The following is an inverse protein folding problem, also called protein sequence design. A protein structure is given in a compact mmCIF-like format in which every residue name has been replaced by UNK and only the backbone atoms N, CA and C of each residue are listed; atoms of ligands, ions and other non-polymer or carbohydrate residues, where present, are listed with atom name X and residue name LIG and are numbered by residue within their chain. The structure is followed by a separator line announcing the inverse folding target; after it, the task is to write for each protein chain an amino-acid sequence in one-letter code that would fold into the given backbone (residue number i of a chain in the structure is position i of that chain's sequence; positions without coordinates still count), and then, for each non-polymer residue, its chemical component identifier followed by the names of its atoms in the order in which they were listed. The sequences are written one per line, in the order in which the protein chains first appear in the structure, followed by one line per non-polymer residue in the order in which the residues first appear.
data_IF_492597034402
#
_entry.id   IF_492597034402
#
_cell.length_a   1.000
_cell.length_b   1.000
_cell.length_c   1.000
_cell.angle_alpha   90.00
_cell.angle_beta   90.00
_cell.angle_gamma   90.00
#
_symmetry.space_group_name_H-M   'P 1'
#
loop_
_entity.id
_entity.type
_entity.pdbx_description
1 polymer ?
#
# COMPACT_ATOMS: atom_id res chain seq x y z
N UNK A 1 -1.69 24.02 18.09
CA UNK A 1 -1.19 23.62 16.25
C UNK A 1 -1.07 22.09 16.82
N UNK A 2 -2.44 21.41 16.28
CA UNK A 2 -2.36 19.84 17.00
C UNK A 2 -1.76 19.06 15.20
N UNK A 3 -0.33 18.54 16.12
CA UNK A 3 0.28 18.13 15.34
C UNK A 3 -0.32 16.83 15.42
N UNK A 4 -0.70 16.07 13.86
CA UNK A 4 -1.35 14.96 13.33
C UNK A 4 -0.55 13.82 14.23
N UNK A 5 -1.43 12.95 14.66
CA UNK A 5 -1.28 11.87 15.30
C UNK A 5 -1.71 10.83 14.92
N UNK A 6 -1.55 9.47 13.70
CA UNK A 6 -1.85 8.43 13.51
C UNK A 6 -1.20 7.61 13.97
N UNK A 7 -2.07 6.46 14.25
CA UNK A 7 -1.24 4.58 14.65
C UNK A 7 -1.20 4.65 13.56
N UNK A 8 0.12 3.56 13.30
CA UNK A 8 0.59 2.86 12.47
C UNK A 8 0.31 1.62 12.12
N UNK A 9 -0.70 1.14 13.22
CA UNK A 9 -1.83 0.26 12.72
C UNK A 9 -3.23 0.50 11.90
N UNK A 10 -3.56 1.92 11.99
CA UNK A 10 -4.45 2.05 11.10
C UNK A 10 -3.84 3.02 9.84
N UNK A 11 -3.01 2.88 9.56
CA UNK A 11 -2.29 3.14 8.32
C UNK A 11 -2.19 1.93 7.37
N UNK A 12 -1.80 0.60 8.16
CA UNK A 12 -1.17 -0.95 7.22
C UNK A 12 -2.24 -1.21 7.15
N UNK A 13 -3.37 -1.03 8.22
CA UNK A 13 -5.06 -1.35 7.44
C UNK A 13 -5.53 -0.95 6.60
N UNK A 14 -5.06 0.47 6.20
CA UNK A 14 -5.41 0.75 4.55
C UNK A 14 -4.88 0.31 3.84
N UNK A 15 -3.36 0.08 3.34
CA UNK A 15 -2.83 -0.68 2.55
C UNK A 15 -3.09 -2.39 2.43
N UNK A 16 -3.27 -3.10 3.76
CA UNK A 16 -4.07 -4.15 3.44
C UNK A 16 -5.15 -4.16 2.79
N UNK A 17 -6.38 -3.24 3.20
CA UNK A 17 -7.04 -3.04 2.43
C UNK A 17 -6.91 -2.93 1.07
N UNK A 18 -5.91 -1.79 0.73
CA UNK A 18 -6.08 -1.51 -0.92
C UNK A 18 -5.31 -2.57 -1.66
N UNK A 19 -4.84 -3.39 -0.86
CA UNK A 19 -4.05 -4.89 -1.22
C UNK A 19 -5.26 -6.01 -2.14
N UNK A 20 -6.11 -6.26 -1.21
CA UNK A 20 -7.29 -7.16 -1.44
C UNK A 20 -8.25 -6.80 -2.25
N UNK A 21 -8.43 -5.03 -2.42
CA UNK A 21 -9.34 -4.88 -3.77
C UNK A 21 -9.16 -5.39 -5.33
N UNK A 22 -7.44 -5.91 -5.48
CA UNK A 22 -7.06 -5.65 -7.12
C UNK A 22 -7.96 -7.72 -7.02
N UNK A 23 -8.10 -8.63 -6.20
CA UNK A 23 -8.66 -9.56 -6.46
C UNK A 23 -9.76 -9.92 -5.56
N UNK A 24 -10.83 -10.12 -6.23
CA UNK A 24 -12.38 -10.20 -5.80
C UNK A 24 -12.25 -11.69 -5.50
N UNK A 25 -11.14 -12.49 -5.25
CA UNK A 25 -11.02 -14.07 -5.09
C UNK A 25 -10.19 -13.98 -3.75
N UNK A 26 -9.72 -12.84 -2.99
CA UNK A 26 -9.18 -13.04 -2.28
C UNK A 26 -9.63 -11.58 -1.03
N UNK A 27 -11.01 -11.78 -1.27
CA UNK A 27 -11.64 -10.37 -0.40
C UNK A 27 -11.18 -10.87 1.10
N UNK A 28 -10.23 -9.84 1.93
CA UNK A 28 -9.86 -9.97 3.27
C UNK A 28 -8.95 -10.98 3.62
N UNK A 29 -8.06 -11.56 2.77
CA UNK A 29 -7.19 -12.21 2.77
C UNK A 29 -5.74 -12.25 3.86
N UNK A 30 -5.64 -10.68 3.48
CA UNK A 30 -4.67 -10.20 4.37
C UNK A 30 -5.11 -9.95 5.94
N UNK A 31 -5.92 -9.33 6.04
CA UNK A 31 -6.55 -9.44 7.30
C UNK A 31 -7.31 -10.92 8.32
N UNK A 32 -7.48 -11.48 7.46
CA UNK A 32 -7.46 -13.41 7.92
C UNK A 32 -6.33 -14.13 8.22
N UNK A 33 -5.36 -13.84 7.41
CA UNK A 33 -4.27 -13.76 7.93
C UNK A 33 -3.87 -13.39 9.21
N UNK A 34 -3.70 -12.13 9.14
CA UNK A 34 -3.62 -10.92 10.08
C UNK A 34 -4.30 -11.35 11.44
N UNK A 35 -5.32 -11.75 11.82
CA UNK A 35 -6.60 -12.56 12.43
C UNK A 35 -6.31 -13.66 13.56
N UNK A 36 -6.15 -14.71 11.79
CA UNK A 36 -5.73 -16.08 12.56
C UNK A 36 -3.98 -16.31 13.48
N UNK A 37 -3.04 -15.74 12.80
CA UNK A 37 -1.72 -15.42 13.16
C UNK A 37 -2.00 -14.65 14.44
N UNK A 38 -2.15 -13.48 14.77
CA UNK A 38 -3.05 -13.29 16.37
C UNK A 38 -3.17 -13.95 17.25
N UNK A 39 -4.23 -15.07 16.87
CA UNK A 39 -4.82 -16.15 17.44
C UNK A 39 -3.75 -17.43 17.49
N UNK A 40 -3.30 -17.35 16.56
CA UNK A 40 -2.28 -18.48 17.30
C UNK A 40 -1.12 -18.11 18.34
N UNK A 41 -0.69 -16.86 17.86
CA UNK A 41 0.33 -16.16 19.10
C UNK A 41 -0.10 -15.74 20.38
N UNK A 42 -1.15 -15.65 20.56
CA UNK A 42 -2.46 -15.59 21.58
C UNK A 42 -2.33 -16.65 22.43
N UNK A 43 -2.78 -18.03 21.25
CA UNK A 43 -2.84 -19.74 22.03
C UNK A 43 -1.88 -20.16 22.22
N UNK A 44 -0.69 -19.26 22.17
CA UNK A 44 0.68 -19.82 22.01
C UNK A 44 1.48 -19.33 23.51
N UNK A 45 0.14 -18.36 24.07
CA UNK A 45 0.73 -17.92 25.52
C UNK A 45 1.81 -16.97 25.12
N UNK A 46 2.24 -16.17 24.07
CA UNK A 46 3.11 -15.22 23.85
C UNK A 46 3.10 -14.30 24.03
N UNK A 47 4.00 -13.21 24.04
CA UNK A 47 3.45 -11.98 24.73
C UNK A 47 2.67 -10.86 24.10
N UNK A 48 2.28 -9.67 24.27
CA UNK A 48 1.35 -8.68 23.66
C UNK A 48 2.40 -8.22 22.48
N UNK A 49 3.72 -7.80 22.51
CA UNK A 49 4.44 -7.65 21.54
C UNK A 49 4.61 -8.48 20.50
N UNK A 50 4.37 -9.23 21.18
CA UNK A 50 4.64 -10.64 19.84
C UNK A 50 3.27 -11.00 19.14
N UNK A 51 2.29 -10.28 19.82
CA UNK A 51 0.39 -10.57 19.20
C UNK A 51 0.47 -9.09 18.30
N UNK A 52 0.96 -8.12 18.57
CA UNK A 52 1.02 -6.59 17.71
C UNK A 52 1.80 -7.01 16.78
N UNK A 53 3.21 -7.57 16.49
CA UNK A 53 4.32 -7.61 15.64
C UNK A 53 3.68 -8.45 14.45
N UNK A 54 3.15 -10.04 14.74
CA UNK A 54 2.71 -10.78 13.99
C UNK A 54 1.09 -10.15 13.57
N UNK A 55 0.58 -9.40 13.82
CA UNK A 55 -0.36 -8.74 13.32
C UNK A 55 -0.16 -7.88 12.53
N UNK A 56 0.43 -6.97 12.69
CA UNK A 56 1.31 -6.42 11.58
C UNK A 56 1.60 -6.80 10.64
N UNK A 57 2.60 -7.73 10.56
CA UNK A 57 3.43 -8.54 9.61
C UNK A 57 1.89 -9.51 8.69
N UNK A 58 1.33 -9.73 9.15
CA UNK A 58 -0.33 -10.40 8.54
C UNK A 58 -0.79 -9.46 7.70
N UNK A 59 -1.11 -8.36 7.80
CA UNK A 59 -1.69 -7.07 7.43
C UNK A 59 -1.15 -6.84 6.10
N UNK A 60 0.24 -6.65 5.94
CA UNK A 60 1.04 -6.46 4.99
C UNK A 60 2.08 -7.50 4.37
N UNK A 61 1.97 -8.93 4.53
CA UNK A 61 2.77 -10.14 4.48
C UNK A 61 3.28 -10.21 2.84
N UNK A 62 2.02 -9.68 1.60
CA UNK A 62 2.33 -9.99 0.36
C UNK A 62 2.53 -8.59 -0.10
N UNK A 63 2.78 -7.37 0.80
CA UNK A 63 3.61 -6.18 -0.03
C UNK A 63 4.34 -6.02 -0.55
N UNK A 64 5.25 -7.47 -1.30
CA UNK A 64 5.92 -7.33 -1.86
C UNK A 64 5.52 -8.16 -3.46
N UNK A 65 4.00 -8.42 -3.10
CA UNK A 65 3.77 -9.12 -4.33
C UNK A 65 3.14 -7.83 -5.45
N UNK A 66 4.12 -7.51 -6.18
CA UNK A 66 3.87 -6.64 -7.42
C UNK A 66 3.00 -7.19 -8.78
N UNK A 67 2.80 -8.44 -8.77
CA UNK A 67 1.70 -8.26 -10.18
C UNK A 67 0.96 -10.01 -9.67
N UNK A 68 -0.44 -9.40 -10.30
CA UNK A 68 -1.27 -10.61 -10.22
C UNK A 68 -0.78 -11.89 -10.05
N UNK A 69 -0.16 -12.64 -10.92
CA UNK A 69 0.47 -13.73 -11.25
C UNK A 69 1.06 -13.96 -10.31
N UNK A 70 2.00 -13.33 -9.48
CA UNK A 70 2.77 -13.23 -8.69
C UNK A 70 1.79 -13.77 -7.15
N UNK A 71 0.48 -13.47 -7.22
CA UNK A 71 -0.46 -14.15 -6.38
C UNK A 71 -1.11 -15.24 -6.57
N UNK A 72 -0.73 -15.83 -7.31
CA UNK A 72 -1.37 -17.29 -7.75
C UNK A 72 -0.04 -18.12 -7.80
N UNK A 73 1.30 -17.49 -8.26
CA UNK A 73 2.48 -18.49 -8.50
C UNK A 73 3.19 -18.26 -6.86
N UNK A 74 2.34 -18.95 -5.29
CA UNK A 74 2.78 -19.24 -4.28
C UNK A 74 3.55 -20.55 -4.77
N UNK A 75 5.28 -20.34 -4.70
CA UNK A 75 5.78 -21.66 -4.86
C UNK A 75 6.19 -21.79 -3.68
N UNK A 76 5.51 -23.02 -2.85
CA UNK A 76 6.25 -23.31 -1.39
C UNK A 76 8.14 -23.94 -1.85
N UNK A 77 8.63 -23.81 -0.95
CA UNK A 77 10.09 -24.01 -1.48
C UNK A 77 11.14 -23.39 -2.37
N UNK A 78 10.92 -21.78 -2.56
CA UNK A 78 11.84 -21.22 -3.27
C UNK A 78 12.75 -20.30 -1.68
N UNK A 79 13.73 -20.48 -2.03
CA UNK A 79 14.78 -19.24 -0.77
C UNK A 79 14.64 -18.23 -1.06
N UNK A 80 14.19 -17.62 -0.18
CA UNK A 80 14.43 -16.11 -0.73
C UNK A 80 15.32 -15.73 -1.14
N UNK A 81 14.96 -15.36 -2.25
CA UNK A 81 15.66 -14.42 -3.41
C UNK A 81 15.19 -13.26 -3.68
N UNK A 82 15.88 -12.11 -4.75
CA UNK A 82 15.27 -10.58 -4.84
C UNK A 82 13.83 -10.79 -5.21
N UNK A 83 13.56 -11.93 -6.48
CA UNK A 83 11.88 -12.45 -6.87
C UNK A 83 11.01 -12.97 -6.33
N UNK A 84 11.56 -13.44 -5.40
CA UNK A 84 10.06 -13.37 -4.05
C UNK A 84 9.77 -12.76 -3.67
N UNK A 85 8.42 -12.41 -3.35
CA UNK A 85 7.70 -11.73 -2.95
C UNK A 85 7.60 -10.74 -1.29
N UNK A 86 8.19 -12.28 -0.61
CA UNK A 86 8.39 -12.10 0.59
C UNK A 86 9.75 -11.47 1.28
N UNK A 87 10.94 -11.36 0.13
CA UNK A 87 11.74 -10.88 0.00
C UNK A 87 12.02 -9.32 -0.29
N UNK A 88 11.06 -9.27 -1.28
CA UNK A 88 10.87 -7.60 -1.72
C UNK A 88 9.83 -6.88 -0.31
N UNK A 89 9.02 -7.87 0.00
CA UNK A 89 7.94 -7.26 0.86
C UNK A 89 8.71 -6.96 2.36
N UNK A 90 9.38 -7.52 2.59
CA UNK A 90 10.40 -7.48 3.98
C UNK A 90 11.39 -6.24 3.87
N UNK A 91 11.74 -6.35 2.28
CA UNK A 91 12.91 -5.14 1.92
C UNK A 91 12.33 -3.64 2.17
N UNK A 92 10.72 -3.38 1.90
CA UNK A 92 9.94 -2.01 1.32
C UNK A 92 9.49 -1.73 2.89
N UNK A 93 9.33 -2.84 3.60
CA UNK A 93 9.08 -2.13 5.13
C UNK A 93 10.28 -2.36 6.24
N UNK A 94 11.63 -2.48 5.53
CA UNK A 94 12.84 -2.47 6.35
C UNK A 94 13.18 -0.95 6.39
N UNK A 95 12.66 0.03 5.21
CA UNK A 95 13.23 0.97 5.42
C UNK A 95 12.65 2.06 6.23
N UNK A 96 11.63 1.79 6.83
CA UNK A 96 10.74 2.37 7.59
C UNK A 96 10.88 1.51 9.25
N UNK A 97 11.99 2.50 10.13
CA UNK A 97 12.10 1.89 11.21
C UNK A 97 11.23 1.64 12.12
N UNK A 98 10.10 1.52 12.20
CA UNK A 98 8.83 0.95 13.23
C UNK A 98 8.22 -0.35 12.50
N UNK A 99 8.88 -0.78 11.00
CA UNK A 99 8.80 -1.67 10.63
C UNK A 99 9.50 -2.36 10.45
N UNK A 100 10.64 -2.19 10.92
CA UNK A 100 11.78 -3.44 10.87
C UNK A 100 11.84 -5.04 11.62
N UNK A 101 10.68 -4.25 12.82
CA UNK A 101 10.80 -5.57 13.93
C UNK A 101 9.88 -6.69 13.39
N UNK A 102 9.28 -6.52 12.06
CA UNK A 102 8.17 -7.32 11.47
C UNK A 102 9.25 -7.78 10.29
N UNK A 103 10.54 -7.58 9.54
CA UNK A 103 10.92 -7.88 8.20
C UNK A 103 11.16 -8.85 7.92
N UNK A 104 12.01 -9.50 9.11
CA UNK A 104 12.41 -10.60 9.13
C UNK A 104 10.76 -11.58 9.33
N UNK A 105 9.54 -11.34 10.13
CA UNK A 105 8.71 -12.17 9.97
C UNK A 105 8.19 -12.59 8.28
N UNK A 106 7.94 -11.45 7.71
CA UNK A 106 7.59 -10.81 5.91
C UNK A 106 8.77 -11.79 5.44
N UNK A 107 9.83 -11.89 5.79
CA UNK A 107 11.28 -12.03 4.90
C UNK A 107 11.13 -13.73 4.74
N UNK A 108 11.17 -14.57 6.17
CA UNK A 108 10.99 -15.70 5.98
C UNK A 108 9.47 -16.69 6.04
N UNK A 109 8.56 -16.08 5.33
CA UNK A 109 7.09 -16.55 5.70
C UNK A 109 6.68 -17.89 5.09
N UNK A 110 7.35 -17.75 4.21
CA UNK A 110 7.80 -18.90 2.94
C UNK A 110 8.41 -20.43 3.01
N UNK A 111 8.84 -20.18 4.55
CA UNK A 111 10.38 -21.32 4.43
C UNK A 111 9.24 -22.56 5.25
N UNK A 112 9.19 -23.37 4.94
CA UNK A 112 8.85 -25.01 5.69
C UNK A 112 9.43 -25.08 6.65
N UNK A 113 9.20 -25.74 7.58
CA UNK A 113 9.74 -26.36 9.12
C UNK A 113 10.81 -27.26 8.89
N UNK A 114 10.72 -28.35 7.71
CA UNK A 114 11.63 -29.67 7.42
C UNK A 114 11.98 -30.27 8.80
N UNK A 115 11.32 -30.69 9.67
CA UNK A 115 12.00 -31.11 10.68
C UNK A 115 12.61 -30.60 11.30
N UNK A 116 12.03 -29.49 11.23
CA UNK A 116 13.34 -28.30 12.34
C UNK A 116 14.90 -27.98 11.27
N UNK A 117 14.92 -28.10 10.16
CA UNK A 117 16.16 -27.34 9.48
C UNK A 117 15.54 -25.86 9.52
N UNK A 118 14.32 -25.66 9.28
CA UNK A 118 14.00 -24.59 8.90
C UNK A 118 13.60 -23.38 9.43
N UNK A 119 14.43 -23.51 10.61
CA UNK A 119 14.47 -22.97 11.96
C UNK A 119 15.39 -21.89 11.57
N UNK A 120 16.42 -22.39 10.43
CA UNK A 120 17.26 -21.49 10.20
C UNK A 120 17.18 -21.09 8.24
N UNK A 121 18.10 -20.49 7.94
CA UNK A 121 17.65 -20.27 6.22
C UNK A 121 19.30 -19.66 6.52
N UNK A 122 20.04 -20.16 5.52
CA UNK A 122 21.76 -19.86 5.98
C UNK A 122 22.17 -19.55 7.52
N UNK A 123 22.81 -19.01 7.92
CA UNK A 123 22.92 -18.57 9.12
C UNK A 123 22.33 -17.55 10.22
N UNK A 124 20.77 -17.57 9.21
CA UNK A 124 19.76 -16.65 10.44
C UNK A 124 19.45 -17.33 10.82
N UNK A 125 18.81 -16.97 11.97
CA UNK A 125 17.78 -17.90 13.00
C UNK A 125 15.87 -17.07 12.09
N UNK A 126 15.43 -17.88 12.05
CA UNK A 126 14.24 -17.75 11.50
C UNK A 126 12.93 -17.82 12.81
N UNK A 127 12.33 -16.20 12.85
CA UNK A 127 11.20 -16.40 13.63
C UNK A 127 10.39 -17.22 13.80
N UNK A 128 9.98 -17.86 14.91
CA UNK A 128 8.90 -18.54 15.30
C UNK A 128 7.66 -17.96 14.24
N UNK A 129 7.48 -16.42 14.65
CA UNK A 129 6.66 -15.76 14.05
C UNK A 129 6.00 -16.05 12.25
N UNK A 130 7.60 -16.32 11.76
CA UNK A 130 7.33 -16.73 10.34
C UNK A 130 6.32 -17.84 10.14
N UNK A 131 7.07 -18.75 11.16
CA UNK A 131 6.36 -19.99 11.02
C UNK A 131 4.98 -20.36 11.13
N UNK A 132 4.25 -19.09 12.12
CA UNK A 132 2.82 -18.75 12.44
C UNK A 132 2.21 -18.44 10.97
N UNK A 133 3.14 -17.72 10.84
CA UNK A 133 2.64 -16.50 9.75
C UNK A 133 2.17 -17.49 8.32
N UNK A 134 3.19 -18.26 8.10
CA UNK A 134 2.97 -19.05 7.07
C UNK A 134 2.06 -20.34 7.18
N UNK A 135 1.61 -20.45 8.56
CA UNK A 135 0.44 -21.54 9.09
C UNK A 135 -0.91 -20.89 8.29
N UNK A 136 -0.88 -19.80 9.02
CA UNK A 136 -2.13 -19.15 8.93
C UNK A 136 -2.57 -18.58 7.36
N UNK A 137 -1.60 -18.56 6.88
CA UNK A 137 -1.88 -18.16 5.16
C UNK A 137 -2.21 -19.23 4.31
N UNK A 138 -1.59 -20.13 5.02
CA UNK A 138 -2.36 -21.73 3.85
C UNK A 138 -3.67 -22.07 4.76
N UNK A 139 -3.89 -22.06 5.75
CA UNK A 139 -5.02 -22.03 6.52
C UNK A 139 -6.10 -21.20 5.75
N UNK A 140 -6.35 -19.84 5.58
CA UNK A 140 -6.85 -19.27 5.01
C UNK A 140 -7.15 -19.53 3.38
N UNK A 141 -5.59 -20.09 2.70
CA UNK A 141 -5.90 -20.04 1.33
C UNK A 141 -7.09 -21.12 0.67
N UNK A 142 -6.97 -22.22 1.86
CA UNK A 142 -7.92 -23.46 1.88
C UNK A 142 -9.21 -22.86 1.80
N UNK A 143 -9.99 -22.07 2.77
CA UNK A 143 -11.12 -21.33 2.79
C UNK A 143 -11.90 -21.46 1.99
N UNK A 144 -13.13 -21.62 1.45
CA UNK A 144 -13.73 -21.18 0.40
C UNK A 144 -15.32 -20.64 0.85
N UNK A 145 -15.03 -19.00 0.27
CA UNK A 145 -16.01 -18.62 0.47
C UNK A 145 -17.31 -18.78 -0.09
N UNK A 146 -17.51 -19.26 -0.90
CA UNK A 146 -18.40 -20.19 -0.79
C UNK A 146 -19.48 -21.22 -0.35
N UNK A 147 -18.83 -21.72 1.00
CA UNK A 147 -19.08 -23.02 1.34
C UNK A 147 -19.26 -22.35 2.97
N UNK A 148 -19.96 -22.79 4.02
CA UNK A 148 -20.47 -22.62 5.28
C UNK A 148 -18.63 -22.89 5.95
N UNK A 149 -17.87 -22.02 7.26
CA UNK A 149 -16.55 -21.87 7.32
C UNK A 149 -16.85 -23.67 8.57
N UNK A 150 -17.78 -23.25 9.28
CA UNK A 150 -17.78 -24.78 9.99
C UNK A 150 -17.72 -25.67 9.71
N UNK A 151 -18.19 -26.18 8.63
CA UNK A 151 -18.32 -27.54 7.90
C UNK A 151 -17.16 -28.29 7.20
N UNK A 152 -16.28 -26.94 6.64
CA UNK A 152 -14.82 -26.94 6.19
C UNK A 152 -13.78 -27.26 7.27
N UNK A 153 -13.49 -26.91 8.81
CA UNK A 153 -12.81 -26.61 9.46
C UNK A 153 -12.21 -28.29 9.63
N UNK A 154 -12.78 -29.19 9.57
CA UNK A 154 -12.57 -30.73 10.05
C UNK A 154 -11.79 -30.95 8.88
N UNK A 155 -11.94 -31.07 7.56
CA UNK A 155 -11.28 -31.12 6.82
C UNK A 155 -10.19 -30.39 6.68
N UNK A 156 -9.79 -29.18 6.62
CA UNK A 156 -8.35 -28.11 6.40
C UNK A 156 -7.59 -28.40 7.63
N UNK A 157 -8.36 -28.64 9.06
CA UNK A 157 -7.15 -28.91 10.06
C UNK A 157 -6.61 -30.42 9.61
N UNK A 158 -7.61 -31.67 8.52
CA UNK A 158 -6.71 -32.23 9.08
C UNK A 158 -5.61 -32.56 8.04
N UNK A 159 -5.94 -31.95 6.77
CA UNK A 159 -5.03 -31.67 5.71
C UNK A 159 -3.33 -30.94 6.44
N UNK A 160 -3.42 -29.76 7.22
CA UNK A 160 -2.81 -29.43 7.89
C UNK A 160 -1.58 -30.22 8.88
N UNK A 161 -2.44 -30.95 9.77
CA UNK A 161 -1.86 -31.91 10.61
C UNK A 161 -1.09 -32.90 9.65
N UNK A 162 -1.64 -33.87 8.09
CA UNK A 162 -0.44 -34.35 7.37
C UNK A 162 0.70 -33.66 7.00
N UNK A 163 0.53 -32.50 7.09
CA UNK A 163 2.44 -31.67 7.08
C UNK A 163 2.76 -31.21 8.43
N UNK A 164 2.42 -31.40 9.31
CA UNK A 164 3.35 -30.86 10.68
C UNK A 164 4.63 -31.47 10.74
N UNK A 165 5.32 -31.06 11.30
CA UNK A 165 6.53 -31.39 11.15
C UNK A 165 7.37 -30.96 9.86
N UNK A 166 6.62 -30.99 8.64
CA UNK A 166 7.32 -31.08 7.40
C UNK A 166 7.08 -29.52 6.99
N UNK A 167 6.07 -29.18 6.39
CA UNK A 167 6.04 -28.27 6.15
C UNK A 167 5.44 -27.01 7.17
N UNK A 168 4.45 -27.45 8.53
CA UNK A 168 4.27 -26.61 9.53
C UNK A 168 5.24 -27.03 10.57
N UNK A 169 4.89 -25.44 11.63
CA UNK A 169 5.92 -26.12 12.83
C UNK A 169 4.83 -26.78 13.77
N UNK A 170 4.87 -27.66 14.55
CA UNK A 170 4.42 -28.45 15.36
C UNK A 170 3.57 -28.08 16.35
N UNK A 171 3.92 -27.02 17.06
CA UNK A 171 3.71 -26.55 18.15
C UNK A 171 2.06 -25.57 17.68
N UNK A 172 2.62 -24.61 16.65
CA UNK A 172 1.85 -24.04 15.75
C UNK A 172 0.58 -24.48 15.44
N UNK A 173 0.84 -25.90 14.92
CA UNK A 173 -0.11 -26.86 14.18
C UNK A 173 -1.62 -27.56 15.95
N UNK A 174 -0.55 -27.82 16.58
CA UNK A 174 -1.34 -27.68 17.56
C UNK A 174 -2.22 -27.07 18.57
N UNK A 175 -1.25 -25.87 18.69
CA UNK A 175 -2.23 -24.24 18.78
C UNK A 175 -3.18 -24.32 17.65
N UNK A 176 -3.31 -24.42 16.54
CA UNK A 176 -4.71 -24.48 15.33
C UNK A 176 -5.63 -25.56 15.89
N UNK A 177 -4.74 -26.37 16.58
CA UNK A 177 -6.25 -27.45 16.81
C UNK A 177 -7.24 -27.17 17.47
N UNK A 178 -6.27 -26.67 18.70
CA UNK A 178 -6.98 -26.28 19.99
C UNK A 178 -7.57 -25.17 19.53
N UNK A 179 -7.77 -24.08 18.57
CA UNK A 179 -8.64 -23.18 17.96
C UNK A 179 -9.55 -23.80 17.50
N UNK A 180 -9.42 -24.80 16.66
CA UNK A 180 -10.15 -25.82 16.09
C UNK A 180 -11.76 -25.69 16.65
N UNK A 181 -11.46 -25.83 18.03
CA UNK A 181 -12.94 -26.16 18.98
C UNK A 181 -13.55 -25.13 19.33
N UNK A 182 -13.35 -23.63 18.80
CA UNK A 182 -14.12 -22.53 19.38
C UNK A 182 -14.40 -22.09 18.00
N UNK A 183 -15.47 -22.08 17.77
CA UNK A 183 -16.07 -21.86 16.55
C UNK A 183 -16.51 -20.26 16.17
N UNK A 184 -16.55 -19.29 16.92
CA UNK A 184 -16.17 -18.20 17.37
C UNK A 184 -15.37 -17.39 16.76
N UNK A 185 -13.78 -17.81 16.63
CA UNK A 185 -12.57 -17.78 15.94
C UNK A 185 -12.79 -17.70 14.15
N UNK A 186 -13.47 -19.04 13.94
CA UNK A 186 -13.85 -19.24 12.63
C UNK A 186 -14.79 -17.89 12.05
N UNK A 187 -15.59 -18.00 12.79
CA UNK A 187 -16.92 -16.85 12.19
C UNK A 187 -16.46 -15.45 12.13
N UNK A 188 -15.37 -15.19 13.28
CA UNK A 188 -14.79 -13.71 13.01
C UNK A 188 -13.99 -13.95 12.08
N UNK A 189 -13.17 -14.74 11.54
CA UNK A 189 -12.07 -15.08 10.67
C UNK A 189 -12.58 -14.82 9.34
N UNK A 190 -14.09 -15.44 8.97
CA UNK A 190 -14.56 -14.92 7.30
C UNK A 190 -15.50 -13.67 8.00
N UNK A 191 -15.55 -12.57 9.07
CA UNK A 191 -16.52 -11.38 8.96
C UNK A 191 -16.24 -10.42 7.98
N UNK A 192 -16.55 -9.41 7.78
CA UNK A 192 -16.62 -8.48 6.86
C UNK A 192 -15.18 -7.53 6.77
N UNK A 193 -14.85 -7.37 8.43
CA UNK A 193 -13.27 -7.04 8.78
C UNK A 193 -12.87 -7.69 9.67
N UNK A 194 -12.31 -8.91 9.75
CA UNK A 194 -11.72 -9.62 11.04
C UNK A 194 -10.54 -9.08 11.58
N UNK A 195 -9.84 -7.91 11.15
CA UNK A 195 -9.42 -7.32 11.69
C UNK A 195 -9.92 -6.38 12.97
N UNK A 196 -10.93 -5.99 12.42
CA UNK A 196 -12.30 -5.05 13.57
C UNK A 196 -12.48 -5.87 14.66
N UNK A 197 -12.40 -7.38 14.87
CA UNK A 197 -13.02 -8.49 15.99
C UNK A 197 -11.98 -8.17 17.16
N UNK A 198 -10.66 -7.86 17.18
CA UNK A 198 -9.22 -7.87 17.57
C UNK A 198 -9.65 -6.96 18.70
N UNK A 199 -9.18 -7.40 20.30
CA UNK A 199 -8.89 -6.38 20.93
C UNK A 199 -8.73 -5.04 20.66
N UNK A 200 -8.90 -4.03 21.06
CA UNK A 200 -8.26 -2.49 20.93
C UNK A 200 -7.15 -2.16 22.07
N UNK A 201 -6.77 -3.04 22.22
CA UNK A 201 -5.44 -3.20 23.06
C UNK A 201 -3.73 -3.43 21.81
N UNK A 202 -4.31 -3.92 20.54
CA UNK A 202 -3.61 -3.95 19.71
C UNK A 202 -3.37 -2.53 19.16
N UNK A 203 -4.26 -1.74 19.64
CA UNK A 203 -4.12 -0.28 18.80
C UNK A 203 -3.46 0.92 20.40
N UNK A 204 -3.67 0.16 21.43
CA UNK A 204 -3.30 1.08 22.55
C UNK A 204 -1.48 0.93 22.95
N UNK A 205 -1.28 -0.05 22.43
CA UNK A 205 0.30 -0.10 22.79
C UNK A 205 1.37 0.11 21.16
N UNK A 206 0.69 0.65 19.96
CA UNK A 206 0.53 1.05 18.67
C UNK A 206 1.97 2.72 18.51
N UNK A 207 2.55 2.09 17.55
CA UNK A 207 3.47 3.38 17.05
C UNK A 207 2.62 4.50 16.88
N UNK A 208 2.62 5.86 17.59
CA UNK A 208 2.08 7.12 17.31
C UNK A 208 3.18 7.64 16.25
N UNK A 209 2.12 8.24 15.00
CA UNK A 209 3.42 8.75 13.97
C UNK A 209 3.38 9.78 13.81
N UNK A 210 4.33 10.96 14.22
CA UNK A 210 4.35 12.23 13.56
C UNK A 210 4.26 12.41 12.68
N UNK A 211 4.27 13.64 12.37
CA UNK A 211 3.92 14.23 10.58
C UNK A 211 5.20 13.90 9.83
N UNK A 212 6.55 13.65 10.50
CA UNK A 212 7.99 13.38 9.79
C UNK A 212 7.64 12.00 9.50
N UNK A 213 7.12 10.82 10.96
CA UNK A 213 7.07 9.45 10.21
C UNK A 213 5.87 9.26 9.24
N UNK A 214 4.81 10.48 8.92
CA UNK A 214 4.12 9.98 8.33
C UNK A 214 4.47 10.38 6.81
N UNK A 215 5.70 11.20 6.71
CA UNK A 215 5.99 11.74 5.24
C UNK A 215 6.93 10.27 5.06
N UNK A 216 7.64 9.70 6.00
CA UNK A 216 8.83 8.42 5.88
C UNK A 216 8.14 7.13 5.15
N UNK A 217 6.60 7.06 6.33
CA UNK A 217 5.76 6.54 5.73
C UNK A 217 5.11 6.58 4.03
N UNK A 218 4.65 7.28 4.30
CA UNK A 218 3.81 8.02 2.94
C UNK A 218 4.99 7.55 1.68
N UNK A 219 5.70 8.16 1.52
CA UNK A 219 6.98 7.81 1.19
C UNK A 219 7.37 5.94 0.75
N UNK A 220 7.43 5.45 1.82
CA UNK A 220 7.91 3.98 1.42
C UNK A 220 6.48 3.59 0.02
N UNK A 221 5.44 4.12 1.06
CA UNK A 221 4.27 3.23 0.17
C UNK A 221 4.11 3.99 -1.28
N UNK A 222 4.42 4.97 -1.38
CA UNK A 222 4.64 5.31 -2.82
C UNK A 222 5.72 4.78 -3.83
N UNK A 223 6.08 4.38 -3.28
CA UNK A 223 7.36 3.34 -3.91
C UNK A 223 6.62 2.27 -4.16
N UNK A 224 5.85 1.59 -3.03
CA UNK A 224 5.11 0.57 -3.46
C UNK A 224 3.84 0.61 -4.52
N UNK A 225 3.83 1.75 -4.51
CA UNK A 225 2.67 1.79 -5.88
C UNK A 225 3.17 1.88 -7.28
N UNK A 226 4.65 2.51 -6.96
CA UNK A 226 5.11 3.17 -7.99
C UNK A 226 6.24 1.46 -8.79
N UNK A 227 6.26 0.89 -7.81
CA UNK A 227 6.94 -0.26 -8.32
C UNK A 227 6.09 -1.17 -8.66
N UNK A 228 5.27 -1.61 -8.25
CA UNK A 228 3.24 -2.41 -9.39
C UNK A 228 4.03 -1.96 -10.86
N UNK A 229 4.14 -0.66 -11.07
CA UNK A 229 4.09 -0.43 -12.36
C UNK A 229 5.94 0.40 -12.68
N UNK A 230 6.18 0.08 -13.91
CA UNK A 230 7.44 0.54 -14.39
C UNK A 230 6.84 2.21 -15.04
N UNK A 231 6.21 2.48 -15.25
CA UNK A 231 4.89 3.83 -15.53
C UNK A 231 5.33 4.85 -14.60
N UNK A 232 4.82 4.13 -12.71
CA UNK A 232 4.42 5.02 -12.12
C UNK A 232 5.62 5.17 -11.20
N UNK A 233 7.12 4.51 -11.71
CA UNK A 233 8.14 4.11 -10.80
C UNK A 233 8.86 5.49 -10.20
N UNK A 234 8.41 7.36 -10.71
CA UNK A 234 8.93 7.99 -10.30
C UNK A 234 7.86 9.32 -10.59
N UNK A 235 6.72 8.71 -10.70
CA UNK A 235 5.51 9.94 -11.20
C UNK A 235 4.77 10.12 -9.70
N UNK A 236 5.03 9.32 -8.44
CA UNK A 236 4.32 10.06 -7.01
C UNK A 236 5.84 11.00 -6.59
N UNK A 237 6.99 10.64 -6.71
CA UNK A 237 7.84 11.31 -6.01
C UNK A 237 7.56 13.08 -6.53
N UNK A 238 7.42 13.04 -8.42
CA UNK A 238 7.46 14.26 -9.00
C UNK A 238 6.10 14.82 -8.30
N UNK A 239 5.21 13.90 -8.72
CA UNK A 239 3.31 15.30 -8.23
C UNK A 239 4.20 15.38 -6.50
N UNK A 240 4.26 15.06 -5.57
CA UNK A 240 4.99 15.20 -4.60
C UNK A 240 5.69 16.40 -4.32
N UNK A 241 6.47 16.47 -4.35
CA UNK A 241 7.48 18.03 -4.46
C UNK A 241 7.03 18.81 -5.20
N UNK A 242 6.31 18.50 -6.37
CA UNK A 242 5.89 19.37 -7.28
C UNK A 242 4.81 20.54 -6.69
N UNK A 243 3.67 19.47 -6.26
CA UNK A 243 2.97 20.23 -5.23
C UNK A 243 3.13 20.74 -3.59
N UNK A 244 4.15 20.11 -3.52
CA UNK A 244 4.66 20.95 -2.03
C UNK A 244 5.61 22.36 -2.61
N UNK A 245 6.37 22.27 -3.41
CA UNK A 245 6.91 23.80 -3.78
C UNK A 245 5.88 24.39 -4.03
N UNK A 246 4.64 24.29 -5.13
CA UNK A 246 3.37 25.19 -5.29
C UNK A 246 2.73 25.43 -3.87
N UNK A 247 2.55 24.68 -3.13
CA UNK A 247 2.02 24.86 -1.65
C UNK A 247 3.19 26.08 -1.23
N UNK A 248 4.28 26.15 -1.02
CA UNK A 248 5.41 26.81 -0.67
C UNK A 248 5.20 28.61 -1.41
N UNK A 249 5.17 28.43 -2.11
CA UNK A 249 4.81 29.95 -3.43
C UNK A 249 3.58 30.51 -3.07
N UNK A 250 2.49 29.20 -2.95
CA UNK A 250 1.13 30.36 -2.95
C UNK A 250 1.29 30.37 -1.03
N UNK A 251 2.36 30.11 -0.11
CA UNK A 251 2.30 31.12 1.13
C UNK A 251 1.23 29.75 2.06
N UNK A 252 1.54 28.43 1.76
CA UNK A 252 1.30 27.56 2.23
C UNK A 252 2.14 27.85 4.08
N UNK A 253 1.60 27.37 5.13
CA UNK A 253 2.53 27.07 6.77
C UNK A 253 3.86 25.97 5.94
N UNK A 254 4.46 26.03 6.75
CA UNK A 254 5.71 24.68 6.75
C UNK A 254 4.74 23.12 6.97
N UNK A 255 3.87 23.67 7.69
CA UNK A 255 3.28 22.14 8.41
C UNK A 255 1.97 22.30 7.43
N UNK A 256 1.13 22.92 6.48
CA UNK A 256 0.50 22.40 5.10
C UNK A 256 1.53 21.80 4.08
N UNK A 257 2.49 22.53 3.97
CA UNK A 257 3.57 22.33 3.24
C UNK A 257 4.18 20.68 3.19
N UNK A 258 4.01 20.24 4.26
CA UNK A 258 3.99 18.90 4.74
C UNK A 258 3.21 17.86 4.70
N UNK A 259 2.11 18.56 4.64
CA UNK A 259 0.65 17.69 4.35
C UNK A 259 0.13 17.46 3.07
N UNK A 260 0.97 18.65 1.86
CA UNK A 260 0.75 18.18 1.27
C UNK A 260 1.58 17.25 0.15
N UNK A 261 3.16 17.16 0.81
CA UNK A 261 4.06 16.75 0.55
C UNK A 261 2.92 15.05 0.46
N UNK A 262 2.73 14.73 2.01
CA UNK A 262 2.25 13.49 2.29
C UNK A 262 0.97 13.17 1.26
N UNK A 263 0.06 14.54 0.93
CA UNK A 263 -1.59 13.78 -0.26
C UNK A 263 -0.58 13.92 -1.61
N UNK A 264 0.68 14.14 -1.83
CA UNK A 264 1.35 13.70 -3.19
C UNK A 264 1.63 12.24 -3.30
N UNK A 265 2.37 11.42 -2.44
CA UNK A 265 3.27 10.26 -1.77
C UNK A 265 2.11 9.92 -2.03
N UNK A 266 0.42 9.80 -1.69
CA UNK A 266 -0.47 8.82 -1.56
C UNK A 266 -1.90 9.08 -2.15
N UNK A 267 -1.57 10.48 -3.42
CA UNK A 267 -2.81 10.39 -4.42
C UNK A 267 -2.55 9.51 -5.25
N UNK A 268 -2.04 8.34 -5.41
CA UNK A 268 -2.56 7.38 -6.29
C UNK A 268 -2.60 5.76 -5.80
N UNK A 269 -2.78 6.00 -4.35
CA UNK A 269 -3.04 5.00 -3.81
C UNK A 269 -4.09 3.86 -3.82
N UNK A 270 -5.00 4.29 -4.36
CA UNK A 270 -6.17 3.72 -5.08
C UNK A 270 -5.56 2.94 -6.45
N UNK A 271 -4.67 3.27 -6.65
CA UNK A 271 -3.71 2.35 -8.00
C UNK A 271 -3.93 0.95 -7.35
N UNK A 272 -3.36 1.05 -6.42
CA UNK A 272 -3.03 -0.56 -5.53
C UNK A 272 -4.86 -1.63 -6.25
N UNK A 273 -5.44 -0.98 -6.49
CA UNK A 273 -7.15 -1.88 -6.68
C UNK A 273 -7.19 -1.56 -8.03
N UNK A 274 -6.46 -1.22 -9.13
CA UNK A 274 -6.22 -1.39 -10.36
C UNK A 274 -5.11 -3.02 -10.59
N UNK A 275 -6.25 -3.65 -11.69
CA UNK A 275 -5.57 -5.03 -12.09
C UNK A 275 -3.99 -4.64 -12.68
N UNK A 276 -3.01 -5.52 -12.66
CA UNK A 276 -2.02 -4.94 -13.97
C UNK A 276 -2.09 -5.37 -15.13
N UNK A 277 -3.01 -5.89 -15.69
CA UNK A 277 -3.42 -5.93 -16.84
C UNK A 277 -3.71 -4.55 -17.91
N UNK A 278 -4.54 -3.92 -16.62
CA UNK A 278 -4.68 -2.21 -17.00
C UNK A 278 -3.53 -1.40 -16.95
N UNK A 279 -3.18 -1.91 -16.07
CA UNK A 279 -1.88 -0.60 -14.97
C UNK A 279 -0.69 -0.59 -15.98
N UNK A 280 -0.05 -1.81 -16.57
CA UNK A 280 0.90 -1.62 -17.00
C UNK A 280 0.40 -2.00 -18.80
N UNK A 281 -0.44 -2.15 -19.06
CA UNK A 281 -0.52 -2.07 -20.60
C UNK A 281 0.20 -1.30 -21.69
N UNK A 282 0.92 -1.93 -22.73
CA UNK A 282 1.80 -1.34 -23.88
C UNK A 282 0.75 -0.91 -24.61
N UNK A 283 0.69 0.16 -24.52
CA UNK A 283 -0.84 1.15 -25.23
C UNK A 283 -1.40 1.82 -24.78
N UNK A 284 -2.54 2.08 -25.41
CA UNK A 284 -3.65 3.26 -25.14
C UNK A 284 -4.27 2.36 -24.24
N UNK A 285 -5.05 2.80 -23.29
CA UNK A 285 -6.41 2.40 -22.73
C UNK A 285 -7.52 2.07 -23.68
N UNK A 286 -8.73 1.43 -23.36
CA UNK A 286 -9.93 1.37 -24.07
C UNK A 286 -10.43 2.50 -23.43
N UNK A 287 -11.85 2.37 -23.87
CA UNK A 287 -13.29 3.36 -23.21
C UNK A 287 -12.95 2.80 -21.66
N UNK A 288 -13.53 1.64 -21.67
CA UNK A 288 -13.61 0.47 -20.89
C UNK A 288 -12.80 0.57 -19.10
N UNK A 289 -11.39 0.14 -19.89
CA UNK A 289 -9.85 0.20 -19.08
C UNK A 289 -10.19 1.62 -18.63
N UNK A 290 -10.45 2.86 -19.61
CA UNK A 290 -10.53 4.23 -18.78
C UNK A 290 -10.86 4.52 -17.82
N UNK A 291 -12.22 3.75 -18.35
CA UNK A 291 -13.36 4.14 -16.51
C UNK A 291 -12.93 3.18 -15.51
N UNK A 292 -12.28 2.07 -15.71
CA UNK A 292 -11.60 1.28 -14.49
C UNK A 292 -10.56 2.23 -14.15
N UNK A 293 -9.58 2.37 -14.65
CA UNK A 293 -8.08 3.27 -14.22
C UNK A 293 -8.95 4.83 -13.95
N UNK A 294 -10.01 5.46 -13.98
CA UNK A 294 -10.24 6.77 -13.34
C UNK A 294 -11.17 6.33 -11.79
N UNK A 295 -10.95 4.89 -11.46
CA UNK A 295 -11.60 4.32 -10.12
C UNK A 295 -10.33 4.53 -9.19
N UNK A 296 -9.51 4.75 -9.40
CA UNK A 296 -8.53 4.96 -7.89
C UNK A 296 -7.94 6.40 -7.57
N UNK A 297 -8.78 7.03 -7.92
CA UNK A 297 -8.90 8.31 -6.94
C UNK A 297 -10.18 8.26 -5.81
N UNK A 298 -11.32 7.06 -6.53
CA UNK A 298 -12.36 7.00 -5.57
C UNK A 298 -11.75 6.16 -4.58
N UNK A 299 -10.88 5.09 -4.72
CA UNK A 299 -10.08 3.98 -3.73
C UNK A 299 -9.54 4.68 -2.81
N UNK A 300 -8.44 5.97 -3.72
CA UNK A 300 -7.45 6.94 -2.87
C UNK A 300 -8.55 6.94 -1.98
N UNK A 301 -9.70 8.31 -2.04
CA UNK A 301 -10.23 8.86 -0.71
C UNK A 301 -10.97 7.28 -0.24
N UNK A 302 -11.99 6.04 -0.54
CA UNK A 302 -12.29 5.38 0.46
C UNK A 302 -10.80 4.40 1.28
N UNK A 303 -9.76 4.32 1.13
CA UNK A 303 -8.59 4.18 1.78
C UNK A 303 -7.94 4.80 2.87
N UNK A 304 -8.42 6.05 2.40
CA UNK A 304 -7.71 7.11 2.90
C UNK A 304 -8.98 7.96 4.63
N UNK A 305 -10.12 7.71 3.78
CA UNK A 305 -11.01 7.97 4.63
C UNK A 305 -11.21 7.44 6.32
N UNK A 306 -11.13 6.22 6.54
CA UNK A 306 -10.87 5.36 8.25
C UNK A 306 -9.97 6.33 9.34
N UNK A 307 -8.71 7.16 8.42
CA UNK A 307 -7.84 7.59 9.12
C UNK A 307 -8.40 9.22 9.30
N UNK A 308 -8.81 9.39 10.90
CA UNK A 308 -9.35 10.76 11.00
C UNK A 308 -8.57 12.36 10.70
N UNK A 309 -7.47 11.76 10.96
CA UNK A 309 -6.57 12.78 10.89
C UNK A 309 -6.02 13.05 9.53
N UNK A 310 -6.21 12.31 8.54
CA UNK A 310 -5.81 12.33 6.97
C UNK A 310 -6.81 13.34 6.54
N UNK A 311 -8.33 13.73 7.27
CA UNK A 311 -8.85 14.75 6.38
C UNK A 311 -8.84 15.25 5.14
N UNK A 312 -8.09 16.10 5.16
CA UNK A 312 -7.10 16.98 4.36
C UNK A 312 -6.21 16.67 3.73
N UNK A 313 -5.70 15.55 4.02
CA UNK A 313 -4.13 14.72 2.96
C UNK A 313 -5.20 14.02 2.22
N UNK A 314 -6.36 13.01 2.25
CA UNK A 314 -7.30 12.73 1.80
C UNK A 314 -8.04 13.95 0.49
N UNK A 315 -8.86 14.79 1.21
CA UNK A 315 -9.18 15.58 0.19
C UNK A 315 -7.93 15.90 -1.10
N UNK A 316 -6.84 16.36 -0.85
CA UNK A 316 -5.92 16.87 -2.08
C UNK A 316 -5.42 15.74 -2.68
N UNK A 317 -5.26 14.43 -1.83
CA UNK A 317 -4.76 13.08 -2.36
C UNK A 317 -5.81 12.78 -3.60
N UNK A 318 -7.06 12.49 -3.25
CA UNK A 318 -8.04 11.90 -3.80
C UNK A 318 -9.12 12.93 -5.09
N UNK A 319 -8.84 14.48 -4.57
CA UNK A 319 -9.53 14.90 -5.71
C UNK A 319 -8.45 15.67 -6.99
N UNK A 320 -7.39 15.34 -7.47
CA UNK A 320 -6.08 15.76 -8.33
C UNK A 320 -6.96 15.37 -9.60
N UNK A 321 -8.07 14.42 -9.56
CA UNK A 321 -8.80 14.45 -11.20
C UNK A 321 -10.30 15.78 -11.31
N UNK A 322 -10.34 15.68 -9.74
CA UNK A 322 -11.30 16.92 -10.40
C UNK A 322 -11.28 18.16 -11.19
N UNK A 323 -11.90 18.92 -11.83
CA UNK A 323 -12.06 19.95 -12.15
C UNK A 323 -12.76 21.13 -11.89
N UNK A 324 -12.53 22.51 -12.21
CA UNK A 324 -12.83 23.87 -11.42
C UNK A 324 -14.66 23.35 -12.21
N UNK A 325 -14.52 23.37 -13.52
CA UNK A 325 -15.91 22.98 -14.49
C UNK A 325 -16.50 22.00 -14.26
N UNK A 326 -16.57 20.83 -13.19
CA UNK A 326 -16.93 19.88 -12.94
C UNK A 326 -17.38 18.18 -13.44
N UNK A 327 -16.54 18.74 -14.64
CA UNK A 327 -16.12 17.49 -15.57
C UNK A 327 -15.35 16.73 -14.79
N UNK A 328 -14.96 16.39 -13.95
CA UNK A 328 -13.78 16.14 -13.24
C UNK A 328 -14.46 14.60 -12.90
N UNK A 329 -13.39 13.57 -12.25
CA UNK A 329 -13.70 12.88 -11.42
C UNK A 329 -13.41 12.56 -10.45
N UNK A 330 -13.93 11.50 -9.69
CA UNK A 330 -15.34 10.68 -9.67
C UNK A 330 -16.07 11.19 -9.24
N UNK A 331 -16.36 12.35 -8.09
CA UNK A 331 -17.29 13.13 -7.58
C UNK A 331 -17.77 14.37 -8.46
N UNK A 332 -17.34 14.85 -9.53
CA UNK A 332 -17.86 15.75 -10.03
C UNK A 332 -17.76 17.00 -9.14
N UNK A 333 -16.70 17.15 -8.72
CA UNK A 333 -16.74 18.78 -7.79
C UNK A 333 -16.51 19.67 -9.06
N UNK A 334 -17.00 20.79 -8.68
CA UNK A 334 -16.66 21.89 -9.36
C UNK A 334 -15.21 23.13 -8.06
N UNK A 335 -15.29 24.06 -9.07
CA UNK A 335 -14.28 25.55 -7.54
C UNK A 335 -15.06 25.22 -6.69
N UNK A 336 -16.31 25.79 -6.38
CA UNK A 336 -16.73 25.94 -5.00
C UNK A 336 -17.25 24.60 -4.11
N UNK A 337 -16.42 23.58 -4.67
CA UNK A 337 -16.30 22.18 -3.10
C UNK A 337 -14.58 21.79 -3.84
N UNK A 338 -13.81 22.67 -4.60
CA UNK A 338 -12.32 22.21 -4.30
C UNK A 338 -11.62 23.38 -3.78
N UNK A 339 -11.63 22.93 -2.51
CA UNK A 339 -10.03 23.78 -1.98
C UNK A 339 -9.02 23.63 -2.47
N UNK A 340 -8.27 25.01 -2.07
CA UNK A 340 -7.12 25.42 -2.78
C UNK A 340 -5.73 24.34 -3.25
N UNK A 341 -5.96 24.02 -2.02
CA UNK A 341 -4.87 21.98 -1.96
C UNK A 341 -5.20 21.05 -2.87
N UNK A 342 -6.41 20.79 -3.22
CA UNK A 342 -6.83 19.91 -4.10
C UNK A 342 -6.73 20.65 -5.42
N UNK A 343 -6.79 21.99 -5.97
CA UNK A 343 -6.20 22.70 -6.98
C UNK A 343 -4.89 22.70 -7.12
N UNK A 344 -4.17 22.86 -6.12
CA UNK A 344 -2.37 23.05 -5.90
C UNK A 344 -2.03 21.16 -6.42
N UNK A 345 -2.75 20.03 -6.20
CA UNK A 345 -2.28 18.47 -6.40
C UNK A 345 -2.76 18.46 -8.06
N UNK A 346 -4.05 19.37 -8.26
CA UNK A 346 -4.17 19.03 -9.58
C UNK A 346 -3.54 19.46 -11.02
N UNK A 347 -2.79 20.58 -10.33
CA UNK A 347 -1.88 21.44 -11.10
C UNK A 347 -1.02 20.32 -11.23
N UNK A 348 -0.23 19.67 -10.48
CA UNK A 348 0.97 19.11 -9.99
C UNK A 348 1.14 17.83 -10.55
N UNK A 349 -0.08 17.25 -10.68
CA UNK A 349 -0.15 16.25 -11.12
C UNK A 349 -0.36 16.47 -13.02
N UNK A 350 -0.55 17.43 -13.24
CA UNK A 350 -0.84 17.15 -14.55
C UNK A 350 0.60 17.95 -14.95
N UNK A 351 1.07 18.86 -14.69
CA UNK A 351 2.30 19.68 -14.79
C UNK A 351 3.21 17.98 -14.71
N UNK A 352 3.18 16.95 -14.01
CA UNK A 352 3.83 16.67 -14.00
C UNK A 352 4.27 15.06 -14.92
N UNK A 353 2.97 14.79 -15.22
CA UNK A 353 2.39 13.67 -16.58
C UNK A 353 2.58 14.22 -17.61
N UNK A 354 2.28 15.67 -18.14
CA UNK A 354 2.88 16.18 -19.23
C UNK A 354 3.87 16.18 -19.66
N UNK A 355 5.24 17.03 -18.41
CA UNK A 355 6.48 16.95 -18.65
C UNK A 355 7.47 15.78 -18.58
N UNK A 356 7.16 15.10 -17.73
CA UNK A 356 7.99 13.47 -17.66
C UNK A 356 8.22 12.72 -18.91
N UNK A 357 8.85 11.93 -18.92
CA UNK A 357 9.34 10.43 -19.68
C UNK A 357 8.24 9.30 -19.29
N UNK A 358 7.76 8.85 -20.05
CA UNK A 358 7.18 7.90 -20.08
C UNK A 358 7.72 6.48 -20.74
N UNK A 359 7.72 5.15 -20.43
CA UNK A 359 8.10 4.33 -21.28
C UNK A 359 7.78 4.57 -23.17
N UNK A 360 6.38 4.73 -22.97
CA UNK A 360 6.10 5.08 -24.46
C UNK A 360 6.09 6.58 -24.93
N UNK A 361 6.26 7.83 -23.93
CA UNK A 361 6.61 8.70 -24.34
C UNK A 361 7.03 9.58 -23.64
N UNK A 362 8.03 10.50 -24.96
CA UNK A 362 9.33 11.41 -23.86
C UNK A 362 8.25 12.64 -23.74
N UNK A 363 8.54 13.22 -22.33
CA UNK A 363 7.79 14.24 -22.25
C UNK A 363 7.70 15.31 -23.46
N UNK A 364 6.72 16.54 -22.61
CA UNK A 364 6.53 17.25 -23.61
C UNK A 364 7.70 18.38 -23.81
N UNK A 365 8.02 19.29 -24.88
CA UNK A 365 9.18 20.72 -24.79
C UNK A 365 8.50 21.82 -23.99
N UNK A 366 8.97 22.14 -22.92
CA UNK A 366 8.67 23.56 -21.56
C UNK A 366 7.63 24.46 -22.84
N UNK A 367 7.55 24.39 -23.96
CA UNK A 367 6.41 25.80 -24.60
C UNK A 367 5.14 25.03 -24.96
N UNK A 368 5.22 23.74 -25.21
CA UNK A 368 4.68 23.04 -25.66
C UNK A 368 3.52 22.44 -24.47
N UNK A 369 4.14 22.00 -23.28
CA UNK A 369 4.07 22.02 -21.91
C UNK A 369 3.00 23.18 -21.29
N UNK A 370 3.51 24.12 -21.46
CA UNK A 370 3.10 25.67 -20.98
C UNK A 370 1.61 25.61 -21.47
N UNK A 371 1.94 26.05 -23.00
CA UNK A 371 0.32 26.03 -23.76
C UNK A 371 -0.47 25.04 -23.36
N UNK A 372 -0.55 23.67 -23.21
CA UNK A 372 -0.83 22.79 -22.44
C UNK A 372 -1.84 23.53 -21.57
N UNK A 373 -0.99 23.31 -20.51
CA UNK A 373 -1.43 24.11 -18.83
C UNK A 373 -2.43 25.25 -19.40
N UNK A 374 -1.93 26.70 -19.96
CA UNK A 374 -2.69 27.67 -20.03
C UNK A 374 -4.07 27.32 -20.78
N UNK A 375 -4.14 26.24 -21.92
CA UNK A 375 -5.56 25.80 -22.61
C UNK A 375 -6.51 25.34 -21.31
N UNK A 376 -5.81 24.69 -20.31
CA UNK A 376 -6.73 23.91 -19.22
C UNK A 376 -7.00 24.64 -18.27
N UNK A 377 -6.49 25.69 -18.32
CA UNK A 377 -6.78 27.06 -17.63
C UNK A 377 -8.35 27.62 -18.22
N UNK A 378 -7.87 27.89 -19.62
CA UNK A 378 -9.05 28.46 -20.51
C UNK A 378 -10.19 27.51 -20.53
N UNK A 379 -10.43 26.24 -20.52
CA UNK A 379 -11.03 25.70 -20.38
C UNK A 379 -11.82 24.70 -18.89
N UNK A 380 -11.55 25.71 -18.05
CA UNK A 380 -11.42 25.52 -16.46
C UNK A 380 -11.31 24.51 -15.78
N UNK A 381 -10.37 23.63 -16.18
CA UNK A 381 -10.26 22.06 -15.44
C UNK A 381 -9.12 22.62 -14.74
N UNK A 382 -8.18 23.67 -14.79
CA UNK A 382 -7.32 23.81 -13.77
C UNK A 382 -7.20 25.41 -13.13
N UNK A 383 -6.69 25.72 -11.70
CA UNK A 383 -7.29 26.82 -10.83
C UNK A 383 -5.50 27.75 -11.72
N UNK A 384 -6.09 28.79 -11.98
CA UNK A 384 -5.74 30.16 -12.80
C UNK A 384 -4.16 30.57 -12.47
N UNK A 385 -4.19 30.91 -11.15
CA UNK A 385 -3.43 31.55 -10.04
C UNK A 385 -2.09 30.46 -9.71
N UNK A 386 -2.90 29.26 -9.62
CA UNK A 386 -1.85 27.95 -9.08
C UNK A 386 -0.61 27.73 -10.58
N UNK A 387 -1.78 28.04 -11.76
CA UNK A 387 -1.11 27.54 -13.02
C UNK A 387 -0.31 28.63 -13.29
N UNK A 388 -0.29 30.11 -13.33
CA UNK A 388 0.45 31.26 -13.34
C UNK A 388 1.57 31.10 -12.36
N UNK A 389 1.75 30.74 -11.37
CA UNK A 389 2.74 30.68 -10.25
C UNK A 389 3.35 29.59 -10.41
N UNK A 390 3.25 28.34 -11.42
CA UNK A 390 3.65 27.55 -11.84
C UNK A 390 4.60 27.34 -12.85
N UNK A 391 3.94 28.68 -13.81
CA UNK A 391 4.62 29.11 -15.12
C UNK A 391 5.68 30.16 -15.30
N UNK A 392 5.63 31.27 -13.62
CA UNK A 392 6.48 32.12 -14.01
C UNK A 392 7.76 31.57 -12.71
N UNK A 393 7.03 30.18 -12.02
CA UNK A 393 8.70 29.60 -11.82
C UNK A 393 8.76 28.20 -12.24
N UNK A 394 8.68 27.80 -13.57
CA UNK A 394 8.64 26.86 -14.58
C UNK A 394 9.59 26.00 -14.25
N UNK A 395 10.66 26.44 -14.72
CA UNK A 395 12.27 26.06 -14.82
C UNK A 395 12.82 25.77 -13.33
N UNK A 396 12.64 26.15 -12.26
CA UNK A 396 12.91 25.70 -11.11
C UNK A 396 12.35 24.42 -10.45
N UNK A 397 10.85 24.43 -10.76
CA UNK A 397 9.56 23.88 -10.11
C UNK A 397 9.89 22.24 -11.01
N UNK A 398 10.65 22.66 -12.87
CA UNK A 398 10.69 21.14 -13.26
C UNK A 398 12.44 20.31 -13.36
N UNK A 399 12.79 21.34 -12.66
CA UNK A 399 14.14 20.96 -12.14
C UNK A 399 14.30 20.21 -10.92
N UNK A 400 13.58 20.65 -10.29
CA UNK A 400 13.30 20.08 -8.66
C UNK A 400 12.31 18.56 -9.10
N UNK A 401 11.37 18.73 -9.69
CA UNK A 401 10.64 17.70 -10.09
C UNK A 401 11.46 16.80 -10.44
N UNK A 402 12.40 17.17 -11.90
CA UNK A 402 13.88 16.28 -12.59
C UNK A 402 14.34 15.28 -11.53
N UNK A 403 14.71 16.22 -10.58
CA UNK A 403 15.69 15.45 -9.61
C UNK A 403 15.09 14.55 -8.80
N UNK A 404 14.20 14.89 -8.14
CA UNK A 404 13.05 14.07 -7.21
C UNK A 404 12.57 13.15 -7.96
N UNK A 405 12.27 12.75 -9.12
CA UNK A 405 12.10 11.73 -10.21
C UNK A 405 13.93 10.72 -10.30
N UNK A 406 14.78 11.33 -10.56
CA UNK A 406 15.61 10.73 -10.69
C UNK A 406 16.21 10.13 -9.42
N UNK A 407 15.86 10.50 -8.04
CA UNK A 407 15.81 10.40 -6.96
C UNK A 407 15.44 8.79 -6.34
N UNK A 408 13.45 8.82 -6.80
CA UNK A 408 12.97 8.09 -6.91
C UNK A 408 13.22 6.85 -7.47
N UNK A 409 14.23 6.59 -9.34
CA UNK A 409 14.69 6.07 -9.64
C UNK A 409 15.84 5.27 -9.76
N UNK A 410 16.77 5.92 -9.17
CA UNK A 410 17.91 5.30 -8.19
C UNK A 410 17.20 3.95 -7.10
N UNK A 411 16.38 4.76 -6.56
CA UNK A 411 16.40 3.98 -5.36
C UNK A 411 15.24 2.72 -6.01
N UNK A 412 14.57 2.97 -6.76
CA UNK A 412 14.31 1.48 -7.37
C UNK A 412 15.33 0.51 -8.09
N UNK A 413 16.21 1.59 -8.80
CA UNK A 413 17.26 0.31 -9.40
C UNK A 413 18.41 -0.14 -8.23
N UNK A 414 18.25 0.64 -6.95
CA UNK A 414 18.85 -0.16 -5.79
C UNK A 414 17.96 -1.75 -5.44
N UNK A 415 17.10 -0.98 -5.69
CA UNK A 415 16.12 -2.03 -4.84
C UNK A 415 16.16 -3.07 -5.68
N UNK A 416 16.27 -2.84 -7.32
CA UNK A 416 16.31 -4.43 -8.09
C UNK A 416 17.71 -4.41 -8.26
N UNK A 417 18.85 -4.48 -7.72
CA UNK A 417 19.83 -5.08 -7.91
C UNK A 417 20.72 -5.26 -7.00
N UNK A 418 20.12 -5.18 -5.76
CA UNK A 418 20.68 -6.42 -4.14
C UNK A 418 20.34 -8.21 -4.53
N UNK A 419 21.41 -8.37 -5.05
CA UNK A 419 21.09 -9.84 -4.69
C UNK A 419 20.88 -10.96 -3.93
#
# INVERSE_FOLDING_TARGET
MDKIRIKLYDFLLCISKAQDLVSHKLNNHQQMVAYLSYKLVEQLDLSSVACQRIFMAGLVHDIGSLSSNEKLEIVEAETPNINSHAFRGAKLIDCFKPTQEISDMIRYHHIPWENGKGRYCKDNEIPLESHILHLADRVCVKIKPAENILVQIPQVIAEIKQNAGIQFNPGAVAALEMLAQKESVWLDLISKNPADTLPDVLAAESFILGINDIIDLSQMFSQIIDFRSKFTARHSAGVANTAKMLAELVGFSPYECKLMLVAGHLHDIGKLAISNDILEKPGKLDDSETKIMRTHTYYTYRLLEPINEFKVINEWASFHHERLDGNGYPFHLNDSYLSYGSRIMAVADVFTAITENRPYRVGMEDSKAMKVLKNMVTDKALDRNVTEILLDNFTEINKMRAEAQAAAKARYEQFMKLK
#
